data_IF_117509425427
#
_entry.id   IF_117509425427
#
_cell.length_a   1.000
_cell.length_b   1.000
_cell.length_c   1.000
_cell.angle_alpha   90.00
_cell.angle_beta   90.00
_cell.angle_gamma   90.00
#
_symmetry.space_group_name_H-M   'P 1'
#
loop_
_entity.id
_entity.type
_entity.pdbx_description
1 polymer ?
#
# COMPACT_ATOMS: atom_id res chain seq x y z
N UNK A 1 -15.40 4.79 14.26
CA UNK A 1 -15.03 5.50 12.20
C UNK A 1 -16.33 5.55 11.79
N UNK A 2 -17.48 4.95 11.27
CA UNK A 2 -18.31 5.59 10.56
C UNK A 2 -19.18 6.76 11.21
N UNK A 3 -18.80 7.06 12.49
CA UNK A 3 -19.71 8.34 13.00
C UNK A 3 -18.96 9.37 12.05
N UNK A 4 -18.19 9.43 11.53
CA UNK A 4 -17.25 11.14 11.02
C UNK A 4 -17.55 10.43 9.59
N UNK A 5 -18.30 9.91 8.71
CA UNK A 5 -18.43 9.78 7.54
C UNK A 5 -17.71 9.61 6.42
N UNK A 6 -16.37 8.50 7.20
CA UNK A 6 -15.27 7.75 6.70
C UNK A 6 -15.98 6.97 5.73
N UNK A 7 -15.59 6.66 4.28
CA UNK A 7 -15.71 5.70 3.57
C UNK A 7 -15.58 3.80 4.00
N UNK A 8 -16.68 3.27 3.55
CA UNK A 8 -15.60 1.79 3.98
C UNK A 8 -14.64 1.45 3.28
N UNK A 9 -13.68 1.08 3.83
CA UNK A 9 -12.58 0.71 2.96
C UNK A 9 -11.16 1.70 3.64
N UNK A 10 -11.46 2.05 4.63
CA UNK A 10 -9.94 2.96 4.81
C UNK A 10 -9.29 1.94 4.96
N UNK A 11 -7.64 1.81 4.65
CA UNK A 11 -7.04 1.05 4.95
C UNK A 11 -5.84 0.79 5.60
N UNK A 12 -6.03 0.37 6.91
CA UNK A 12 -5.00 0.50 8.16
C UNK A 12 -3.42 0.20 7.57
N UNK A 13 -2.10 0.89 7.93
CA UNK A 13 -0.88 0.30 7.80
C UNK A 13 -0.34 0.14 9.11
N UNK A 14 0.43 -1.53 8.86
CA UNK A 14 1.38 -1.94 9.50
C UNK A 14 2.63 -1.66 9.50
N UNK A 15 3.48 -0.88 9.84
CA UNK A 15 4.45 -0.36 10.64
C UNK A 15 5.18 -1.22 10.82
N UNK A 16 5.34 -2.22 11.82
CA UNK A 16 6.43 -3.15 12.62
C UNK A 16 5.16 -4.51 12.90
N UNK A 17 5.61 -5.51 11.87
CA UNK A 17 4.66 -7.03 12.06
C UNK A 17 5.16 -7.96 13.24
N UNK A 18 6.41 -7.27 13.83
CA UNK A 18 6.79 -8.09 15.01
C UNK A 18 6.37 -7.70 16.23
N UNK A 19 5.62 -6.40 15.87
CA UNK A 19 4.32 -5.72 17.13
C UNK A 19 3.65 -6.85 17.52
N UNK A 20 2.57 -7.54 18.69
CA UNK A 20 2.30 -8.59 19.05
C UNK A 20 0.77 -8.38 18.86
N UNK A 21 0.38 -7.36 18.81
CA UNK A 21 -0.89 -6.69 18.02
C UNK A 21 -1.07 -7.50 16.62
N UNK A 22 -0.16 -7.60 16.10
CA UNK A 22 -0.27 -8.41 14.85
C UNK A 22 -0.40 -9.86 15.02
N UNK A 23 0.09 -10.78 15.37
CA UNK A 23 0.14 -11.85 15.80
C UNK A 23 -1.09 -12.51 15.53
N UNK A 24 -1.96 -12.48 15.73
CA UNK A 24 -3.18 -13.37 15.16
C UNK A 24 -3.37 -12.88 13.73
N UNK A 25 -3.37 -12.09 12.98
CA UNK A 25 -3.26 -11.76 11.78
C UNK A 25 -2.14 -11.94 10.91
N UNK A 26 -1.10 -12.37 11.27
CA UNK A 26 0.15 -12.34 10.96
C UNK A 26 0.47 -13.84 10.95
N UNK A 27 0.10 -14.67 11.99
CA UNK A 27 0.11 -16.15 11.73
C UNK A 27 -0.85 -16.96 11.17
N UNK A 28 -1.96 -16.08 10.77
CA UNK A 28 -3.16 -17.15 10.34
C UNK A 28 -3.04 -16.47 8.97
N UNK A 29 -2.44 -17.56 7.95
CA UNK A 29 -2.48 -17.29 6.46
C UNK A 29 -3.98 -16.78 5.89
N UNK A 30 -5.00 -17.03 6.49
CA UNK A 30 -6.52 -16.74 6.02
C UNK A 30 -6.21 -14.93 5.72
N UNK A 31 -5.92 -14.71 7.03
CA UNK A 31 -6.07 -13.12 7.17
C UNK A 31 -5.33 -12.35 6.08
N UNK A 32 -4.30 -12.82 5.19
CA UNK A 32 -3.06 -12.50 4.28
C UNK A 32 -3.88 -12.24 3.00
N UNK A 33 -4.22 -11.16 2.32
CA UNK A 33 -3.83 -10.67 1.15
C UNK A 33 -3.38 -9.92 0.39
N UNK A 34 -3.45 -10.07 -1.20
CA UNK A 34 -3.32 -8.96 -2.14
C UNK A 34 -3.61 -7.43 -2.17
N UNK A 35 -3.63 -6.42 -1.63
CA UNK A 35 -4.30 -5.65 -2.10
C UNK A 35 -3.94 -4.94 -3.34
N UNK A 36 -4.51 -5.10 -4.24
CA UNK A 36 -4.52 -4.33 -5.63
C UNK A 36 -5.13 -3.02 -6.19
N UNK A 37 -3.45 -2.23 -6.58
CA UNK A 37 -3.60 -0.85 -6.46
C UNK A 37 -2.92 -0.79 -8.02
N UNK A 38 -3.36 0.61 -9.05
CA UNK A 38 -2.58 1.12 -10.16
C UNK A 38 -2.19 1.78 -9.57
N UNK A 39 -2.06 2.83 -8.46
CA UNK A 39 -1.29 4.15 -7.93
C UNK A 39 -1.69 4.07 -6.47
N UNK A 40 -0.34 4.44 -5.65
CA UNK A 40 -0.45 4.76 -4.47
C UNK A 40 0.01 6.48 -4.27
N UNK A 41 -0.26 6.83 -3.22
CA UNK A 41 -0.35 8.58 -3.27
C UNK A 41 0.27 8.85 -2.23
N UNK A 42 1.30 10.04 -2.16
CA UNK A 42 1.78 10.87 -0.47
C UNK A 42 1.66 12.23 -0.54
N UNK A 43 0.93 12.55 0.36
CA UNK A 43 1.41 14.07 0.49
C UNK A 43 2.41 14.65 0.30
N UNK A 44 2.76 16.31 -0.18
CA UNK A 44 3.95 16.40 -0.83
C UNK A 44 3.35 17.99 -0.46
N UNK A 45 4.28 18.39 -0.11
CA UNK A 45 4.97 20.10 -0.31
C UNK A 45 4.45 19.89 1.39
N UNK A 46 4.21 21.77 1.32
CA UNK A 46 4.46 22.25 3.01
C UNK A 46 3.15 22.07 3.83
N UNK A 47 3.18 21.82 4.93
CA UNK A 47 1.41 21.72 5.85
C UNK A 47 0.68 22.85 6.10
N UNK A 48 -0.83 22.35 5.26
CA UNK A 48 -1.79 23.05 5.32
C UNK A 48 -2.40 23.36 4.09
N UNK A 49 -1.22 22.91 2.92
CA UNK A 49 -0.99 23.27 1.50
C UNK A 49 -0.69 21.99 0.48
N UNK A 50 -0.45 20.79 1.33
CA UNK A 50 -0.51 19.53 0.15
C UNK A 50 -0.48 19.29 -0.78
N UNK A 51 -0.22 18.52 -1.68
CA UNK A 51 -0.88 18.26 -3.10
C UNK A 51 -0.54 16.75 -2.89
N UNK A 52 -1.04 16.10 -3.87
CA UNK A 52 -0.69 14.70 -4.19
C UNK A 52 0.67 14.49 -4.96
N UNK A 53 1.29 13.37 -4.47
CA UNK A 53 2.35 13.22 -5.28
C UNK A 53 2.08 11.68 -5.87
N UNK A 54 1.68 11.25 -6.65
CA UNK A 54 1.22 9.79 -7.42
C UNK A 54 2.56 8.98 -7.64
N UNK A 55 2.62 7.62 -7.86
CA UNK A 55 3.32 6.75 -7.53
C UNK A 55 2.59 5.52 -8.55
N UNK A 56 3.20 5.29 -9.45
CA UNK A 56 3.04 3.62 -10.48
C UNK A 56 4.03 3.11 -10.33
N UNK A 57 3.76 1.63 -11.39
CA UNK A 57 5.18 1.16 -11.90
C UNK A 57 5.67 1.15 -13.11
N UNK A 58 6.28 1.53 -13.81
CA UNK A 58 6.93 1.30 -15.45
C UNK A 58 6.61 -0.43 -15.45
N UNK A 59 6.30 -0.52 -16.81
CA UNK A 59 5.65 -1.86 -17.30
C UNK A 59 4.98 -3.23 -16.37
N UNK A 60 4.60 -2.18 -15.10
CA UNK A 60 3.75 -2.98 -14.51
C UNK A 60 2.02 -2.03 -14.20
N UNK A 61 1.23 -2.90 -14.53
CA UNK A 61 -0.18 -1.58 -14.83
C UNK A 61 -0.70 -2.04 -13.52
N UNK A 62 -0.91 -3.46 -12.73
CA UNK A 62 -1.29 -3.48 -11.20
C UNK A 62 -0.45 -3.96 -10.71
N UNK A 63 -0.12 -2.96 -9.39
CA UNK A 63 0.73 -3.22 -8.31
C UNK A 63 -0.17 -4.26 -7.27
N UNK A 64 0.71 -5.13 -6.72
CA UNK A 64 0.04 -6.14 -5.60
C UNK A 64 0.65 -5.89 -4.31
N UNK A 65 -0.01 -4.78 -3.46
CA UNK A 65 0.86 -4.28 -1.76
C UNK A 65 0.46 -5.73 -0.77
N UNK A 66 1.65 -6.15 -0.64
CA UNK A 66 1.48 -7.19 0.98
C UNK A 66 0.22 -6.33 1.99
N UNK A 67 -0.51 -7.12 2.38
CA UNK A 67 -1.72 -6.83 3.08
C UNK A 67 -2.46 -8.02 4.37
N UNK A 68 -3.26 -7.21 4.75
CA UNK A 68 -3.95 -8.59 5.83
C UNK A 68 -5.50 -7.73 5.60
N UNK A 69 -6.54 -8.78 5.48
CA UNK A 69 -7.83 -8.65 5.71
C UNK A 69 -8.53 -9.53 6.62
N UNK A 70 -9.69 -8.47 7.10
CA UNK A 70 -10.37 -9.39 8.11
C UNK A 70 -12.02 -9.28 8.48
N UNK A 71 -12.86 -9.75 8.32
CA UNK A 71 -13.77 -9.38 8.07
C UNK A 71 -14.34 -8.93 9.78
N UNK A 72 -14.69 -7.72 9.52
CA UNK A 72 -15.61 -7.54 11.39
C UNK A 72 -17.08 -7.62 11.20
N UNK A 73 -17.58 -8.40 12.24
CA UNK A 73 -19.27 -8.14 12.52
C UNK A 73 -19.61 -6.90 12.35
N UNK A 74 -20.66 -6.57 11.39
CA UNK A 74 -21.85 -5.53 10.90
C UNK A 74 -20.42 -4.26 10.62
N UNK A 75 -19.42 -4.46 10.22
CA UNK A 75 -18.67 -3.36 9.51
C UNK A 75 -18.25 -3.72 8.06
N UNK A 76 -17.82 -5.32 8.39
CA UNK A 76 -17.51 -5.65 6.56
C UNK A 76 -15.80 -6.00 6.99
N UNK A 77 -15.61 -6.07 5.95
CA UNK A 77 -14.10 -6.21 5.56
C UNK A 77 -13.09 -4.84 5.73
N UNK A 78 -12.31 -5.38 6.43
CA UNK A 78 -11.07 -4.23 7.07
C UNK A 78 -9.26 -4.56 6.24
N UNK A 79 -8.89 -3.89 6.00
CA UNK A 79 -7.62 -4.17 5.03
C UNK A 79 -6.42 -3.22 6.07
N UNK A 80 -5.37 -3.80 6.13
CA UNK A 80 -4.36 -3.30 6.70
C UNK A 80 -3.13 -3.54 5.84
N UNK A 81 -2.53 -2.34 5.30
CA UNK A 81 -1.15 -2.94 4.31
C UNK A 81 0.32 -2.87 4.89
N UNK A 82 1.14 -3.53 4.53
CA UNK A 82 2.52 -3.46 5.53
C UNK A 82 3.41 -2.27 4.40
N UNK A 83 4.27 -2.06 5.53
CA UNK A 83 4.86 -0.93 5.05
C UNK A 83 6.76 -1.21 5.26
N UNK A 84 6.93 -0.65 4.86
CA UNK A 84 8.52 -0.17 5.06
C UNK A 84 9.33 1.06 4.63
N UNK A 85 10.79 0.92 4.79
CA UNK A 85 11.25 1.23 4.54
C UNK A 85 11.59 2.22 3.09
N UNK A 86 10.87 3.73 2.83
CA UNK A 86 11.34 4.15 1.40
C UNK A 86 12.36 3.82 0.65
N UNK A 87 12.29 3.78 -0.81
CA UNK A 87 13.11 3.94 -1.30
C UNK A 87 13.67 5.12 -2.06
N UNK A 88 14.61 5.52 -2.44
CA UNK A 88 15.29 6.96 -2.83
C UNK A 88 14.13 7.87 -3.72
N UNK A 89 12.91 7.28 -4.41
CA UNK A 89 11.95 7.60 -4.82
C UNK A 89 11.04 8.39 -3.91
N UNK A 90 11.06 7.66 -3.41
CA UNK A 90 9.45 7.98 -2.32
C UNK A 90 9.94 8.62 -1.18
N UNK A 91 10.98 8.31 -0.63
CA UNK A 91 11.36 8.86 0.57
C UNK A 91 11.22 10.44 0.78
N UNK A 92 11.42 11.30 -0.40
CA UNK A 92 11.41 12.40 -0.04
C UNK A 92 9.68 13.33 0.09
N UNK A 93 8.63 12.06 0.01
CA UNK A 93 7.62 12.67 0.43
C UNK A 93 7.10 11.89 1.41
N UNK A 94 7.57 10.42 1.74
CA UNK A 94 7.13 9.73 3.09
C UNK A 94 8.47 8.79 2.95
N UNK A 95 8.73 9.00 4.66
CA UNK A 95 9.82 7.59 4.69
C UNK A 95 9.34 6.03 4.84
N UNK A 96 8.08 5.99 4.76
CA UNK A 96 7.25 4.81 4.17
C UNK A 96 6.97 4.46 3.26
N UNK A 97 7.18 3.34 2.45
CA UNK A 97 6.34 2.84 1.26
C UNK A 97 5.81 1.36 1.52
N UNK A 98 4.72 1.34 0.86
CA UNK A 98 3.67 -0.30 0.43
C UNK A 98 4.84 -1.31 0.11
N UNK A 99 5.08 -2.03 1.08
CA UNK A 99 5.60 -3.49 0.72
C UNK A 99 4.98 -3.83 -0.42
N UNK A 100 5.77 -3.91 -1.86
CA UNK A 100 5.05 -4.17 -2.79
C UNK A 100 5.37 -5.57 -3.00
N UNK A 101 5.38 -6.63 -4.05
CA UNK A 101 5.28 -7.82 -4.71
C UNK A 101 5.05 -8.07 -5.85
N UNK A 102 6.36 -8.63 -6.46
CA UNK A 102 6.19 -9.07 -7.79
C UNK A 102 5.61 -10.75 -7.79
N UNK A 103 5.34 -11.50 -9.18
CA UNK A 103 4.61 -12.38 -9.05
C UNK A 103 4.79 -13.35 -8.27
N UNK A 104 5.77 -13.61 -8.55
CA UNK A 104 7.00 -14.86 -7.98
C UNK A 104 6.85 -14.54 -6.50
N UNK A 105 6.33 -13.61 -5.41
CA UNK A 105 6.50 -13.52 -4.14
C UNK A 105 4.80 -13.71 -3.54
N UNK A 106 3.98 -14.20 -4.42
CA UNK A 106 2.42 -14.10 -4.16
C UNK A 106 2.43 -15.33 -3.12
N UNK A 107 2.72 -16.13 -3.46
CA UNK A 107 2.35 -17.29 -3.01
C UNK A 107 2.83 -17.66 -1.66
N UNK A 108 4.10 -16.88 -1.31
CA UNK A 108 5.26 -17.11 -0.03
C UNK A 108 4.33 -16.17 0.65
N UNK A 109 4.32 -15.10 0.47
CA UNK A 109 3.16 -13.96 0.97
C UNK A 109 1.91 -14.71 1.42
N UNK A 110 1.70 -15.10 0.65
CA UNK A 110 -0.46 -15.59 1.21
C UNK A 110 -0.20 -16.98 1.57
N UNK A 111 1.00 -17.74 1.94
CA UNK A 111 1.04 -19.06 2.32
C UNK A 111 2.38 -19.08 3.39
N UNK A 112 3.59 -18.54 2.84
CA UNK A 112 4.89 -19.09 3.74
C UNK A 112 4.31 -18.98 4.92
N UNK A 113 5.71 -19.21 5.49
CA UNK A 113 5.77 -19.32 7.11
C UNK A 113 6.18 -17.80 7.75
N UNK A 114 6.15 -17.75 8.78
CA UNK A 114 6.15 -16.36 9.40
C UNK A 114 6.97 -15.75 9.63
N UNK A 115 8.01 -16.65 9.46
CA UNK A 115 9.41 -15.77 9.32
C UNK A 115 10.03 -15.31 8.12
N UNK A 116 8.76 -15.80 6.47
CA UNK A 116 9.43 -14.80 5.47
C UNK A 116 8.11 -14.06 5.39
N UNK A 117 7.33 -13.98 5.70
CA UNK A 117 6.38 -13.20 5.95
C UNK A 117 6.22 -11.71 6.83
N UNK A 118 7.41 -11.68 7.72
CA UNK A 118 8.08 -10.47 8.21
C UNK A 118 9.48 -10.27 7.57
N UNK A 119 10.27 -10.97 6.87
CA UNK A 119 10.85 -10.93 6.27
C UNK A 119 10.43 -9.97 5.24
N UNK A 120 9.35 -9.74 4.49
CA UNK A 120 9.06 -9.05 3.27
C UNK A 120 9.33 -7.80 3.95
N UNK A 121 8.88 -7.55 5.30
CA UNK A 121 9.09 -5.98 5.55
C UNK A 121 10.66 -5.51 5.69
N UNK A 122 11.21 -6.27 6.28
CA UNK A 122 13.21 -5.92 6.09
C UNK A 122 13.86 -6.47 4.86
N UNK A 123 13.06 -6.77 3.94
CA UNK A 123 14.17 -7.05 2.62
C UNK A 123 13.56 -5.73 1.76
N UNK A 124 14.78 -5.38 1.11
CA UNK A 124 15.08 -4.24 -0.10
C UNK A 124 14.35 -4.04 -0.33
N UNK A 125 13.31 -2.46 -0.70
CA UNK A 125 12.02 -2.32 -1.20
C UNK A 125 12.58 -2.28 -2.95
N UNK A 126 11.43 -2.35 -3.66
CA UNK A 126 11.33 -2.28 -5.12
C UNK A 126 12.31 -0.94 -5.34
N UNK A 127 13.50 -1.40 -6.54
CA UNK A 127 14.34 -0.30 -6.89
C UNK A 127 13.46 1.22 -7.02
N UNK A 128 14.10 1.65 -6.66
CA UNK A 128 13.75 3.53 -7.22
C UNK A 128 13.26 3.83 -8.78
N UNK A 129 13.88 2.80 -9.79
CA UNK A 129 13.89 3.00 -11.16
C UNK A 129 12.64 2.46 -11.82
N UNK A 130 12.12 1.31 -10.87
CA UNK A 130 10.24 0.86 -11.09
C UNK A 130 9.39 1.68 -11.34
N UNK A 131 9.72 3.25 -10.54
CA UNK A 131 8.40 3.63 -10.33
C UNK A 131 8.58 5.17 -11.08
N UNK A 132 6.93 5.26 -11.79
CA UNK A 132 6.71 6.49 -12.44
C UNK A 132 6.38 7.63 -11.26
N UNK A 133 6.68 8.51 -11.57
CA UNK A 133 6.32 9.95 -10.32
C UNK A 133 5.71 10.71 -10.67
N UNK A 134 3.85 10.93 -10.87
CA UNK A 134 2.99 11.82 -11.06
C UNK A 134 2.84 13.01 -10.01
N UNK A 135 3.62 13.92 -10.32
CA UNK A 135 3.57 15.22 -9.16
C UNK A 135 1.82 16.34 -9.70
N UNK A 136 1.12 16.34 -8.65
CA UNK A 136 -0.04 17.43 -8.50
C UNK A 136 -0.25 18.37 -8.29
N UNK A 137 -0.86 19.31 -8.74
CA UNK A 137 -1.59 20.52 -7.95
C UNK A 137 -2.92 20.26 -6.98
N UNK A 138 -3.34 18.75 -7.05
CA UNK A 138 -4.73 18.63 -6.88
C UNK A 138 -3.93 18.28 -5.03
N UNK A 139 -5.30 19.23 -4.33
CA UNK A 139 -4.97 19.47 -2.79
C UNK A 139 -4.77 17.80 -2.14
N UNK A 140 -4.03 17.41 -0.77
CA UNK A 140 -4.42 16.04 -0.70
C UNK A 140 -5.81 15.57 -0.56
N UNK A 141 -6.71 16.25 0.13
CA UNK A 141 -7.63 16.22 -0.02
C UNK A 141 -8.98 16.03 -0.52
N UNK A 142 -9.05 16.14 -1.87
CA UNK A 142 -9.34 16.61 -2.94
C UNK A 142 -9.93 15.76 -3.68
N UNK A 143 -9.58 13.97 -3.92
CA UNK A 143 -10.51 13.21 -3.82
C UNK A 143 -10.02 12.72 -5.64
N UNK A 144 -9.22 13.72 -6.22
CA UNK A 144 -9.09 13.73 -7.38
C UNK A 144 -8.13 12.48 -7.70
N UNK A 145 -7.92 11.63 -9.14
CA UNK A 145 -7.47 10.29 -9.31
C UNK A 145 -6.40 11.16 -10.01
N UNK A 146 -5.16 9.83 -9.92
CA UNK A 146 -4.05 10.21 -10.94
C UNK A 146 -4.56 10.53 -12.26
N UNK A 147 -3.25 11.53 -12.94
CA UNK A 147 -3.49 11.85 -14.21
C UNK A 147 -3.86 10.90 -15.02
N UNK A 148 -3.02 9.20 -15.00
CA UNK A 148 -2.83 8.58 -15.78
C UNK A 148 -3.49 6.89 -15.13
N UNK A 149 -4.54 7.28 -14.88
CA UNK A 149 -5.20 6.42 -14.24
C UNK A 149 -5.67 5.65 -15.12
N UNK A 150 -6.61 6.65 -16.11
CA UNK A 150 -7.18 5.85 -17.75
C UNK A 150 -6.85 5.18 -18.19
N UNK A 151 -5.66 5.67 -18.76
CA UNK A 151 -4.47 5.16 -19.67
C UNK A 151 -3.80 3.89 -18.81
N UNK A 152 -4.06 3.17 -17.93
CA UNK A 152 -3.08 2.34 -16.99
C UNK A 152 -4.70 1.54 -17.01
N UNK A 153 -5.80 1.91 -16.77
CA UNK A 153 -6.78 0.82 -17.26
C UNK A 153 -7.17 0.26 -18.14
N UNK A 154 -6.76 1.13 -19.49
CA UNK A 154 -7.12 0.88 -20.50
C UNK A 154 -5.84 -0.73 -20.99
N UNK A 155 -4.61 -1.02 -20.29
CA UNK A 155 -3.89 -1.82 -20.55
C UNK A 155 -4.38 -3.40 -19.81
N UNK A 156 -5.59 -3.06 -19.09
CA UNK A 156 -6.01 -4.40 -18.27
C UNK A 156 -7.11 -4.69 -18.93
#
# INVERSE_FOLDING_TARGET
MRERGEEPGIIGLVADLTNPMWDQMALDPRYRCLIVMTHFANPDGVPGARTRTWFSLNHMPLMAWAGFCRNIPDQGPRFAGMTMDANATVAPTNDRMPVLLDPHDYARWLHGAIEEVIGFQFRAPFSAERFKVERTEDLWNSGKRPPSADKQLALL
#
